data_IF_827053200425
#
_entry.id   IF_827053200425
#
_cell.length_a   1.000
_cell.length_b   1.000
_cell.length_c   1.000
_cell.angle_alpha   90.00
_cell.angle_beta   90.00
_cell.angle_gamma   90.00
#
_symmetry.space_group_name_H-M   'P 1'
#
loop_
_entity.id
_entity.type
_entity.pdbx_description
1 polymer ?
#
# COMPACT_ATOMS: atom_id res chain seq x y z
N UNK A 1 34.63 -42.92 17.57
CA UNK A 1 33.64 -42.80 16.79
C UNK A 1 33.03 -41.55 17.29
N UNK A 2 33.51 -40.44 17.07
CA UNK A 2 32.85 -39.47 18.03
C UNK A 2 32.12 -38.56 16.62
N UNK A 3 30.44 -38.54 16.90
CA UNK A 3 29.88 -37.68 15.88
C UNK A 3 29.73 -36.25 16.33
N UNK A 4 30.31 -35.69 14.92
CA UNK A 4 30.45 -34.25 15.13
C UNK A 4 29.04 -33.59 14.75
N UNK A 5 28.56 -33.40 15.56
CA UNK A 5 26.57 -32.64 14.84
C UNK A 5 27.42 -31.39 14.29
N UNK A 6 27.21 -31.14 13.26
CA UNK A 6 27.04 -29.97 12.25
C UNK A 6 25.94 -29.05 12.88
N UNK A 7 25.68 -28.49 13.37
CA UNK A 7 24.30 -27.14 12.98
C UNK A 7 24.55 -26.33 11.98
N UNK A 8 23.80 -27.01 11.25
CA UNK A 8 23.04 -26.19 9.94
C UNK A 8 22.73 -24.74 10.27
N UNK A 9 22.99 -24.02 10.27
CA UNK A 9 22.52 -22.90 10.51
C UNK A 9 21.82 -22.80 9.19
N UNK A 10 20.31 -22.78 9.32
CA UNK A 10 19.50 -22.43 7.97
C UNK A 10 19.51 -20.85 8.22
N UNK A 11 20.34 -20.17 7.50
CA UNK A 11 20.45 -19.12 6.71
C UNK A 11 19.25 -18.94 6.26
N UNK A 12 17.81 -18.15 6.79
CA UNK A 12 16.77 -17.87 6.42
C UNK A 12 17.49 -16.39 5.59
N UNK A 13 17.43 -16.64 4.32
CA UNK A 13 17.74 -15.59 3.42
C UNK A 13 16.54 -14.37 3.74
N UNK A 14 16.59 -13.90 4.54
CA UNK A 14 15.56 -12.57 4.88
C UNK A 14 16.22 -11.82 3.90
N UNK A 15 15.86 -11.75 2.65
CA UNK A 15 15.93 -10.86 1.33
C UNK A 15 15.94 -9.44 1.85
N UNK A 16 16.93 -8.43 1.79
CA UNK A 16 17.18 -6.96 2.35
C UNK A 16 15.39 -6.48 1.55
N UNK A 17 14.53 -6.60 2.81
CA UNK A 17 13.35 -5.90 2.62
C UNK A 17 13.32 -4.17 1.62
N UNK A 18 12.85 -4.39 0.52
CA UNK A 18 12.96 -3.08 -0.03
C UNK A 18 12.07 -1.94 1.05
N UNK A 19 12.84 -1.08 2.01
CA UNK A 19 12.34 -0.08 2.16
C UNK A 19 11.63 0.99 1.46
N UNK A 20 10.20 0.90 1.55
CA UNK A 20 9.36 2.58 0.73
C UNK A 20 10.16 3.77 1.04
N UNK A 21 10.00 4.30 -0.04
CA UNK A 21 10.69 5.80 0.57
C UNK A 21 9.57 6.88 0.27
N UNK A 22 9.73 8.15 1.20
CA UNK A 22 8.63 8.94 1.09
C UNK A 22 7.80 9.17 -0.36
N UNK A 23 8.76 9.62 -1.31
CA UNK A 23 8.47 9.87 -2.61
C UNK A 23 7.49 8.98 -3.41
N UNK A 24 7.78 7.60 -3.01
CA UNK A 24 7.02 6.47 -3.19
C UNK A 24 5.86 6.58 -2.69
N UNK A 25 5.62 6.96 -1.55
CA UNK A 25 3.97 7.04 -0.79
C UNK A 25 3.49 7.88 -1.31
N UNK A 26 4.10 9.57 -1.54
CA UNK A 26 3.50 10.32 -2.09
C UNK A 26 2.71 10.17 -3.62
N UNK A 27 3.58 9.82 -4.11
CA UNK A 27 3.48 9.44 -5.88
C UNK A 27 2.05 7.91 -5.54
N UNK A 28 1.89 7.59 -4.92
CA UNK A 28 1.06 6.02 -4.65
C UNK A 28 -0.42 7.20 -4.26
N UNK A 29 0.01 7.73 -2.95
CA UNK A 29 -1.13 9.05 -2.06
C UNK A 29 -1.86 9.32 -3.55
N UNK A 30 -1.13 10.34 -4.19
CA UNK A 30 -1.26 11.16 -5.68
C UNK A 30 -2.21 10.42 -6.83
N UNK A 31 -1.21 9.07 -7.58
CA UNK A 31 -1.93 8.08 -8.22
C UNK A 31 -3.66 7.37 -7.70
N UNK A 32 -3.65 7.22 -6.33
CA UNK A 32 -5.16 6.41 -6.07
C UNK A 32 -6.08 8.12 -5.76
N UNK A 33 -5.61 9.01 -5.49
CA UNK A 33 -6.66 10.38 -5.53
C UNK A 33 -7.08 10.53 -7.33
N UNK A 34 -6.04 10.65 -7.88
CA UNK A 34 -6.24 10.52 -9.50
C UNK A 34 -7.45 9.87 -9.87
N UNK A 35 -6.76 8.41 -9.79
CA UNK A 35 -7.86 7.43 -10.32
C UNK A 35 -9.23 7.18 -9.68
N UNK A 36 -9.19 8.01 -8.37
CA UNK A 36 -10.61 8.11 -7.97
C UNK A 36 -11.43 8.96 -8.59
N UNK A 37 -10.94 10.45 -8.20
CA UNK A 37 -11.45 11.58 -9.33
C UNK A 37 -11.84 10.94 -10.76
N UNK A 38 -11.36 10.24 -11.60
CA UNK A 38 -11.95 9.39 -12.71
C UNK A 38 -12.88 9.28 -12.51
N UNK A 39 -13.49 8.42 -11.24
CA UNK A 39 -15.26 7.60 -11.12
C UNK A 39 -14.93 6.77 -11.98
N UNK A 40 -14.09 5.97 -12.53
CA UNK A 40 -14.09 5.08 -13.17
C UNK A 40 -13.99 2.78 -12.31
N UNK A 41 -13.07 3.47 -11.25
CA UNK A 41 -12.35 2.74 -10.64
C UNK A 41 -12.86 2.69 -9.15
N UNK A 42 -13.84 2.21 -8.58
CA UNK A 42 -14.48 2.31 -7.42
C UNK A 42 -13.96 1.21 -6.85
N UNK A 43 -13.19 1.69 -5.61
CA UNK A 43 -12.61 0.36 -4.59
C UNK A 43 -13.33 -1.11 -4.18
N UNK A 44 -14.46 -0.69 -3.94
CA UNK A 44 -15.78 -1.30 -3.48
C UNK A 44 -16.18 -2.61 -4.32
N UNK A 45 -15.41 -3.00 -5.20
CA UNK A 45 -16.39 -3.62 -5.91
C UNK A 45 -15.96 -4.46 -7.24
N UNK A 46 -15.34 -5.69 -6.49
CA UNK A 46 -15.15 -7.29 -7.51
C UNK A 46 -13.76 -6.92 -8.21
N UNK A 47 -13.30 -5.61 -8.20
CA UNK A 47 -11.85 -5.42 -9.72
C UNK A 47 -10.70 -5.08 -8.79
N UNK A 48 -10.74 -4.97 -7.71
CA UNK A 48 -9.23 -4.88 -6.75
C UNK A 48 -8.19 -5.44 -7.55
N UNK A 49 -8.02 -6.35 -8.30
CA UNK A 49 -6.74 -6.53 -9.32
C UNK A 49 -6.67 -5.70 -10.30
N UNK A 50 -8.05 -5.56 -10.59
CA UNK A 50 -7.62 -4.33 -12.16
C UNK A 50 -6.89 -2.65 -11.44
N UNK A 51 -7.35 -2.51 -10.23
CA UNK A 51 -7.00 -1.22 -10.03
C UNK A 51 -5.70 -1.24 -9.67
N UNK A 52 -5.51 -2.66 -8.75
CA UNK A 52 -3.73 -2.59 -8.25
C UNK A 52 -2.87 -2.47 -9.52
N UNK A 53 -3.54 -3.35 -10.98
CA UNK A 53 -2.83 -3.06 -12.55
C UNK A 53 -2.54 -1.91 -12.91
N UNK A 54 -3.78 -1.00 -12.43
CA UNK A 54 -3.74 0.28 -13.27
C UNK A 54 -3.21 1.17 -12.17
N UNK A 55 -3.28 1.00 -10.76
CA UNK A 55 -2.18 1.68 -9.72
C UNK A 55 -0.11 1.46 -10.30
N UNK A 56 -0.21 -0.08 -11.17
CA UNK A 56 1.43 -0.23 -11.03
C UNK A 56 1.46 0.34 -12.66
N UNK A 57 0.77 0.08 -13.25
CA UNK A 57 0.71 1.34 -14.54
C UNK A 57 1.10 2.14 -14.53
N UNK A 58 0.37 3.53 -13.96
CA UNK A 58 0.17 4.73 -13.59
C UNK A 58 1.98 4.78 -12.77
N UNK A 59 2.12 4.24 -11.95
CA UNK A 59 3.35 4.36 -11.14
C UNK A 59 4.77 3.98 -11.44
N UNK A 60 4.96 2.99 -12.99
CA UNK A 60 5.98 2.52 -13.60
C UNK A 60 6.39 3.69 -14.91
N UNK A 61 4.95 4.45 -15.01
CA UNK A 61 5.50 5.90 -15.94
C UNK A 61 6.06 6.78 -14.97
N UNK A 62 5.92 7.19 -13.90
CA UNK A 62 5.84 8.43 -13.16
C UNK A 62 7.51 7.85 -12.20
N UNK A 63 7.48 6.54 -11.76
CA UNK A 63 8.37 5.98 -10.96
C UNK A 63 9.47 4.45 -11.77
N UNK A 64 9.63 4.80 -12.86
CA UNK A 64 10.21 3.91 -13.55
C UNK A 64 11.17 2.78 -12.77
N UNK A 65 12.14 3.45 -11.78
CA UNK A 65 13.38 3.12 -11.19
C UNK A 65 12.82 2.28 -9.48
N UNK A 66 11.19 2.81 -9.30
CA UNK A 66 11.05 1.99 -8.09
C UNK A 66 10.82 1.08 -8.18
N UNK A 67 10.43 -0.43 -8.96
CA UNK A 67 10.31 -1.46 -9.80
C UNK A 67 8.61 -1.93 -8.47
N UNK A 68 7.73 -1.17 -8.09
CA UNK A 68 6.65 -1.49 -7.30
C UNK A 68 5.88 -2.32 -8.76
N UNK A 69 5.41 -3.54 -7.66
CA UNK A 69 4.67 -4.63 -8.07
C UNK A 69 3.28 -4.43 -7.82
N UNK A 70 2.26 -4.84 -8.34
CA UNK A 70 0.81 -4.76 -7.68
C UNK A 70 0.40 -5.47 -6.48
N UNK A 71 1.46 -6.85 -6.85
CA UNK A 71 1.79 -7.64 -5.52
C UNK A 71 3.01 -8.11 -5.57
N UNK A 72 3.55 -8.34 -4.79
CA UNK A 72 3.16 -7.65 -2.96
C UNK A 72 2.89 -6.66 -2.70
N UNK A 73 3.87 -5.55 -3.38
CA UNK A 73 3.93 -4.50 -2.71
C UNK A 73 3.14 -3.49 -2.84
N UNK A 74 2.47 -2.93 -3.72
CA UNK A 74 1.08 -2.15 -3.36
C UNK A 74 -0.11 -2.63 -2.71
N UNK A 75 -0.29 -3.49 -2.72
CA UNK A 75 -1.21 -4.67 -1.79
C UNK A 75 -0.62 -4.33 -0.61
N UNK A 76 0.19 -4.51 -0.46
CA UNK A 76 0.54 -4.18 1.00
C UNK A 76 0.71 -2.72 1.76
N UNK A 77 1.10 -1.70 0.94
CA UNK A 77 0.81 -0.56 1.17
C UNK A 77 0.08 0.03 1.20
N UNK A 78 -1.04 -0.15 0.22
CA UNK A 78 -2.58 0.42 0.20
C UNK A 78 -3.22 -0.30 1.54
N UNK A 79 -2.90 -1.66 1.92
CA UNK A 79 -3.79 -1.86 3.17
C UNK A 79 -2.96 -1.29 4.52
N UNK A 80 -1.77 -0.81 4.93
CA UNK A 80 -1.28 -0.04 5.56
C UNK A 80 -1.66 1.37 5.47
N UNK A 81 -2.03 1.97 4.48
CA UNK A 81 -2.93 3.29 4.68
C UNK A 81 -3.87 3.48 4.80
N UNK A 82 -4.87 2.46 4.64
CA UNK A 82 -5.97 1.91 5.41
C UNK A 82 -6.20 2.29 6.65
N UNK A 83 -5.22 1.15 7.14
CA UNK A 83 -5.37 1.27 8.34
C UNK A 83 -4.92 2.14 9.67
N UNK A 84 -3.75 3.15 9.08
CA UNK A 84 -3.43 4.23 9.48
C UNK A 84 -4.38 5.28 9.10
N UNK A 85 -5.10 5.55 8.33
CA UNK A 85 -6.41 6.22 7.94
C UNK A 85 -7.09 5.94 8.69
N UNK A 86 -7.49 5.00 9.19
CA UNK A 86 -8.86 4.45 10.12
C UNK A 86 -8.27 5.46 11.11
N UNK A 87 -6.69 5.03 11.64
CA UNK A 87 -6.73 5.51 13.09
C UNK A 87 -6.93 6.93 13.12
N UNK A 88 -6.58 7.63 12.20
CA UNK A 88 -6.40 9.66 12.03
C UNK A 88 -7.96 9.45 12.27
N UNK A 89 -8.86 9.01 11.23
CA UNK A 89 -10.26 9.59 11.33
C UNK A 89 -10.83 8.88 12.45
N UNK A 90 -10.49 7.88 13.12
CA UNK A 90 -11.27 7.53 14.74
C UNK A 90 -10.92 8.99 15.53
N UNK A 91 -9.59 9.23 15.18
CA UNK A 91 -8.57 10.33 16.21
C UNK A 91 -9.86 11.95 16.30
N UNK A 92 -9.79 12.06 15.01
CA UNK A 92 -10.90 13.09 14.11
C UNK A 92 -11.83 13.14 14.84
N UNK A 93 -12.98 12.05 14.81
CA UNK A 93 -14.05 11.58 15.04
C UNK A 93 -14.60 12.04 16.85
N UNK A 94 -13.27 11.76 17.40
CA UNK A 94 -13.08 11.55 18.75
C UNK A 94 -13.18 12.62 19.34
N UNK A 95 -12.43 13.67 18.57
CA UNK A 95 -12.28 14.84 18.79
C UNK A 95 -13.44 15.98 19.30
N UNK A 96 -14.71 15.16 18.09
CA UNK A 96 -16.14 15.76 18.29
C UNK A 96 -16.10 17.30 17.63
N UNK A 97 -16.05 17.34 16.08
CA UNK A 97 -16.70 18.40 15.01
C UNK A 97 -17.76 17.54 14.51
N UNK A 98 -18.90 17.96 14.93
CA UNK A 98 -19.99 17.56 13.97
C UNK A 98 -20.35 17.69 13.06
N UNK A 99 -21.33 16.73 12.42
CA UNK A 99 -20.82 16.23 10.85
C UNK A 99 -21.41 17.12 9.97
N UNK A 100 -20.57 16.67 9.08
CA UNK A 100 -21.01 17.05 7.15
C UNK A 100 -19.30 17.19 7.39
N UNK A 101 -18.87 16.76 6.32
CA UNK A 101 -18.05 17.05 5.37
C UNK A 101 -17.17 15.65 5.07
N UNK A 102 -16.65 15.25 3.44
CA UNK A 102 -16.04 14.42 3.13
C UNK A 102 -16.00 13.11 3.55
N UNK A 103 -17.00 12.05 3.36
CA UNK A 103 -16.40 10.38 3.07
C UNK A 103 -16.49 10.16 1.40
N UNK A 104 -15.70 10.41 0.42
CA UNK A 104 -15.96 9.71 -0.07
C UNK A 104 -14.27 9.35 -1.03
N UNK A 105 -13.12 9.45 -0.51
CA UNK A 105 -11.58 9.37 -0.82
C UNK A 105 -11.18 7.85 0.12
N UNK A 106 -12.02 6.89 0.67
CA UNK A 106 -11.55 5.86 1.51
C UNK A 106 -12.76 4.68 1.67
N UNK A 107 -13.86 4.84 1.05
CA UNK A 107 -14.77 3.72 0.90
C UNK A 107 -14.80 3.81 -0.41
#
# INVERSE_FOLDING_TARGET
LGFSQSSTSSQNSRGIKRKWVPKEDDALVACMVDLHNVGTFNVDTRFKDKYLNELERILEKSLPHAMLKAKPNLESMIRTLKRDWAIVYDMHRAIGKDAQTTVCIVE
#
